data_IF_018334593409
#
_entry.id   IF_018334593409
#
_cell.length_a   1.000
_cell.length_b   1.000
_cell.length_c   1.000
_cell.angle_alpha   90.00
_cell.angle_beta   90.00
_cell.angle_gamma   90.00
#
_symmetry.space_group_name_H-M   'P 1'
#
loop_
_entity.id
_entity.type
_entity.pdbx_description
1 polymer ?
#
# COMPACT_ATOMS: atom_id res chain seq x y z
N UNK A 1 10.71 3.44 11.81
CA UNK A 1 9.50 2.81 12.50
C UNK A 1 8.62 3.35 11.29
N UNK A 2 7.97 1.47 10.85
CA UNK A 2 6.70 1.97 9.56
C UNK A 2 5.86 2.85 9.64
N UNK A 3 5.51 3.80 9.33
CA UNK A 3 4.07 4.32 9.43
C UNK A 3 3.10 4.02 8.43
N UNK A 4 2.31 4.01 8.64
CA UNK A 4 1.31 3.35 7.83
C UNK A 4 0.10 4.48 7.96
N UNK A 5 0.24 4.80 6.08
CA UNK A 5 -0.77 6.49 5.66
C UNK A 5 -1.60 5.10 4.86
N UNK A 6 -2.79 5.38 4.97
CA UNK A 6 -3.81 4.97 4.69
C UNK A 6 -4.53 6.48 3.33
N UNK A 7 -4.81 5.97 2.60
CA UNK A 7 -5.38 7.06 1.13
C UNK A 7 -7.01 6.59 1.10
N UNK A 8 -8.12 7.03 1.11
CA UNK A 8 -9.34 6.74 0.85
C UNK A 8 -9.24 7.63 -0.84
N UNK A 9 -9.32 6.81 -1.74
CA UNK A 9 -9.87 7.36 -2.84
C UNK A 9 -11.27 7.82 -2.93
N UNK A 10 -11.73 9.32 -3.54
CA UNK A 10 -12.68 9.61 -4.12
C UNK A 10 -13.40 9.08 -4.96
N UNK A 11 -12.29 8.50 -6.11
CA UNK A 11 -12.22 7.80 -6.91
C UNK A 11 -11.74 6.46 -7.60
N UNK A 12 -11.25 6.07 -6.48
CA UNK A 12 -10.94 4.29 -6.82
C UNK A 12 -11.62 3.98 -5.83
N UNK A 13 -12.23 2.61 -6.42
CA UNK A 13 -13.17 1.99 -5.43
C UNK A 13 -11.76 1.05 -4.42
N UNK A 14 -11.91 1.74 -3.05
CA UNK A 14 -11.18 1.15 -2.10
C UNK A 14 -10.31 2.07 -1.46
N UNK A 15 -10.04 1.43 -0.67
CA UNK A 15 -8.41 2.28 0.33
C UNK A 15 -7.25 1.65 0.05
N UNK A 16 -6.20 2.19 -0.76
CA UNK A 16 -5.13 2.33 -0.48
C UNK A 16 -4.12 2.37 0.65
N UNK A 17 -3.63 1.35 1.49
CA UNK A 17 -3.11 1.88 2.45
C UNK A 17 -1.18 1.45 2.29
N UNK A 18 -0.32 2.79 2.15
CA UNK A 18 1.02 3.19 2.12
C UNK A 18 1.35 2.12 3.52
N UNK A 19 2.07 1.02 3.82
CA UNK A 19 3.38 1.03 4.82
C UNK A 19 4.44 1.65 3.87
N UNK A 20 4.98 2.14 4.59
CA UNK A 20 6.17 3.20 5.06
C UNK A 20 7.39 2.24 4.78
N UNK A 21 7.40 1.19 3.87
CA UNK A 21 8.86 0.36 3.12
C UNK A 21 9.10 0.70 2.20
N UNK A 22 10.11 1.62 1.81
CA UNK A 22 10.38 1.82 0.47
C UNK A 22 11.71 1.12 0.37
N UNK A 23 11.09 1.40 -1.36
CA UNK A 23 12.76 0.97 -2.04
C UNK A 23 12.71 1.91 -3.36
N UNK A 24 13.82 2.42 -3.25
CA UNK A 24 14.19 3.75 -4.18
C UNK A 24 15.35 3.02 -4.85
N UNK A 25 15.51 3.34 -6.45
CA UNK A 25 16.21 3.34 -7.27
C UNK A 25 17.14 4.80 -7.64
N UNK A 26 18.09 4.67 -8.20
CA UNK A 26 18.76 6.41 -8.26
C UNK A 26 17.58 7.41 -8.91
N UNK A 27 16.48 6.95 -9.51
CA UNK A 27 15.75 7.71 -10.47
C UNK A 27 14.38 7.73 -9.35
N UNK A 28 13.76 6.89 -8.77
CA UNK A 28 12.69 6.97 -8.90
C UNK A 28 12.41 6.00 -7.31
N UNK A 29 11.27 6.53 -6.37
CA UNK A 29 10.60 5.81 -5.10
C UNK A 29 9.37 5.09 -4.91
N UNK A 30 9.57 4.23 -4.59
CA UNK A 30 8.36 3.26 -4.63
C UNK A 30 8.00 3.08 -3.04
N UNK A 31 6.94 2.71 -2.80
CA UNK A 31 6.07 2.39 -1.62
C UNK A 31 5.90 1.31 -1.48
N UNK A 32 5.61 0.32 -0.05
CA UNK A 32 4.62 -0.78 -0.51
C UNK A 32 3.04 -0.35 0.11
N UNK A 33 2.44 -1.15 -1.22
CA UNK A 33 0.91 -0.15 -0.55
C UNK A 33 -0.11 -2.09 -0.76
N UNK A 34 -0.95 -1.62 -0.27
CA UNK A 34 -2.50 -2.33 -0.22
C UNK A 34 -3.56 -1.50 -0.81
N UNK A 35 -4.09 -2.56 -1.43
CA UNK A 35 -5.45 -1.84 -2.48
C UNK A 35 -6.68 -2.95 -1.76
N UNK A 36 -7.16 -2.40 -0.54
CA UNK A 36 -8.40 -3.29 0.14
C UNK A 36 -9.58 -2.11 -0.38
N UNK A 37 -10.41 -3.33 -0.73
CA UNK A 37 -11.96 -3.43 -1.31
C UNK A 37 -12.69 -4.16 -0.17
N UNK A 38 -14.04 -3.72 0.12
CA UNK A 38 -14.88 -4.51 0.70
C UNK A 38 -15.64 -5.90 0.00
N UNK A 39 -15.52 -6.27 -1.32
CA UNK A 39 -15.54 -7.40 -1.90
C UNK A 39 -14.84 -7.98 -2.11
N UNK A 40 -13.37 -7.65 -2.34
CA UNK A 40 -12.05 -8.54 -3.26
C UNK A 40 -11.28 -9.37 -1.87
N UNK A 41 -10.59 -9.74 -1.93
CA UNK A 41 -8.78 -10.13 -1.26
C UNK A 41 -8.11 -8.65 -1.21
N UNK A 42 -7.49 -8.27 -0.48
CA UNK A 42 -6.35 -7.18 -0.33
C UNK A 42 -5.12 -7.84 -1.53
N UNK A 43 -4.55 -5.99 -2.41
CA UNK A 43 -4.08 -6.51 -3.29
C UNK A 43 -2.90 -5.69 -3.10
N UNK A 44 -1.99 -6.19 -3.30
CA UNK A 44 -0.78 -6.01 -2.42
C UNK A 44 0.38 -5.31 -4.36
N UNK A 45 0.91 -4.38 -3.97
CA UNK A 45 1.35 -3.80 -5.17
C UNK A 45 2.81 -2.38 -4.50
N UNK A 46 3.55 -2.20 -5.71
CA UNK A 46 4.84 -1.21 -5.46
C UNK A 46 3.87 0.00 -5.81
N UNK A 47 3.52 0.90 -5.29
CA UNK A 47 2.88 2.45 -5.64
C UNK A 47 4.33 3.23 -5.41
N UNK A 48 4.30 3.87 -6.67
CA UNK A 48 5.50 5.11 -7.59
C UNK A 48 5.42 6.65 -6.07
N UNK A 49 6.12 7.17 -5.70
CA UNK A 49 6.05 8.11 -4.70
C UNK A 49 4.84 9.82 -5.59
N UNK A 50 4.99 9.61 -7.10
CA UNK A 50 3.92 10.20 -7.51
C UNK A 50 2.62 10.02 -7.88
N UNK A 51 2.09 8.72 -7.20
CA UNK A 51 0.86 8.12 -8.04
C UNK A 51 -0.01 9.04 -7.39
N UNK A 52 -0.55 9.78 -8.36
CA UNK A 52 -2.05 10.20 -7.76
C UNK A 52 -2.84 9.43 -6.83
N UNK A 53 -2.58 8.84 -6.32
CA UNK A 53 -3.89 8.26 -4.97
C UNK A 53 -2.71 8.22 -3.72
N UNK A 54 -1.70 8.65 -3.78
CA UNK A 54 -0.92 9.37 -3.02
C UNK A 54 -0.80 10.62 -2.86
N UNK A 55 -0.54 11.40 -4.32
CA UNK A 55 -0.22 12.95 -4.17
C UNK A 55 -1.69 13.42 -4.17
N UNK A 56 -2.85 13.34 -4.45
CA UNK A 56 -4.29 13.29 -4.59
C UNK A 56 -5.12 12.48 -3.84
N UNK A 57 -4.60 11.78 -3.06
CA UNK A 57 -5.58 11.29 -1.44
C UNK A 57 -5.47 12.19 -0.70
N UNK A 58 -6.69 11.94 -0.13
CA UNK A 58 -7.15 12.42 1.30
C UNK A 58 -5.94 11.58 2.25
N UNK A 59 -4.90 11.97 3.08
CA UNK A 59 -4.61 11.00 4.33
C UNK A 59 -6.01 11.05 5.24
N UNK A 60 -6.10 10.11 4.93
CA UNK A 60 -7.43 9.15 6.12
C UNK A 60 -6.99 8.38 7.19
N UNK A 61 -7.04 8.76 8.59
CA UNK A 61 -6.78 8.13 9.81
C UNK A 61 -8.04 7.32 10.03
N UNK A 62 -9.31 6.92 8.82
CA UNK A 62 -10.17 5.76 8.53
C UNK A 62 -9.20 4.43 9.49
N UNK A 63 -10.32 3.60 10.51
CA UNK A 63 -9.58 2.62 10.68
C UNK A 63 -10.01 1.51 10.10
N UNK A 64 -8.95 1.47 9.29
CA UNK A 64 -8.05 0.35 8.31
C UNK A 64 -8.46 -1.20 9.51
N UNK A 65 -8.78 -1.38 10.42
CA UNK A 65 -9.51 -2.33 11.69
C UNK A 65 -9.75 -3.18 10.86
N UNK A 66 -10.82 -3.00 10.22
CA UNK A 66 -11.80 -4.10 9.72
C UNK A 66 -11.32 -5.05 8.63
N UNK A 67 -10.70 -4.55 7.82
CA UNK A 67 -10.33 -4.77 6.60
C UNK A 67 -8.46 -5.75 7.14
N UNK A 68 -7.74 -5.40 8.60
CA UNK A 68 -6.59 -5.63 9.30
C UNK A 68 -7.00 -6.96 9.81
N UNK A 69 -8.07 -7.29 10.06
CA UNK A 69 -8.36 -8.31 11.55
C UNK A 69 -8.19 -9.66 10.70
N UNK A 70 -8.59 -9.80 9.02
CA UNK A 70 -8.16 -11.07 8.45
C UNK A 70 -6.61 -11.47 8.53
N UNK A 71 -6.17 -10.10 8.28
CA UNK A 71 -4.36 -9.91 8.35
C UNK A 71 -3.73 -10.28 9.05
N UNK A 72 -4.09 -10.38 10.36
CA UNK A 72 -3.01 -10.61 11.56
C UNK A 72 -3.26 -9.06 12.22
N UNK A 73 -3.71 -8.34 11.55
CA UNK A 73 -3.91 -6.58 12.35
C UNK A 73 -2.59 -5.60 11.82
N UNK A 74 -1.99 -5.27 12.56
CA UNK A 74 -1.03 -3.96 11.63
C UNK A 74 0.27 -4.62 11.42
N UNK A 75 0.63 -5.74 12.38
CA UNK A 75 2.06 -6.29 12.21
C UNK A 75 1.56 -7.83 11.57
N UNK A 76 0.74 -8.29 11.04
CA UNK A 76 0.56 -9.37 10.65
C UNK A 76 0.64 -9.17 8.78
N UNK A 77 -0.09 -7.62 8.96
CA UNK A 77 -0.32 -7.09 7.53
C UNK A 77 1.43 -6.69 7.05
N UNK A 78 2.10 -6.16 7.96
CA UNK A 78 3.35 -5.89 7.36
C UNK A 78 4.38 -6.74 7.41
N UNK A 79 4.06 -8.09 8.36
CA UNK A 79 4.47 -9.27 8.13
C UNK A 79 4.58 -9.99 6.36
N UNK A 80 3.24 -9.89 6.01
CA UNK A 80 2.24 -10.57 4.95
C UNK A 80 3.23 -9.31 4.05
N UNK A 81 2.90 -7.91 3.76
CA UNK A 81 3.76 -6.94 2.92
C UNK A 81 5.35 -7.11 3.04
N UNK A 82 5.99 -7.02 3.88
CA UNK A 82 7.32 -7.36 3.83
C UNK A 82 7.59 -8.76 2.97
N UNK A 83 6.76 -10.00 3.43
CA UNK A 83 7.46 -11.00 2.64
C UNK A 83 6.78 -10.83 1.23
N UNK A 84 5.76 -10.46 0.52
CA UNK A 84 5.32 -10.88 -0.95
C UNK A 84 6.78 -9.78 -0.90
N UNK A 85 6.70 -8.19 -0.97
CA UNK A 85 7.36 -7.48 -1.45
C UNK A 85 8.63 -7.67 -1.77
N UNK A 86 9.14 -8.43 -0.69
CA UNK A 86 10.62 -8.31 -0.44
C UNK A 86 10.87 -9.49 -1.88
N UNK A 87 9.81 -10.75 -2.01
CA UNK A 87 9.87 -11.31 -3.29
C UNK A 87 9.79 -11.26 -4.32
N UNK A 88 8.71 -9.89 -4.97
CA UNK A 88 8.64 -9.85 -5.86
C UNK A 88 9.24 -8.25 -6.53
N UNK A 89 9.64 -8.54 -7.63
CA UNK A 89 10.96 -7.35 -8.25
C UNK A 89 9.95 -6.10 -8.41
N UNK A 90 10.72 -5.01 -8.27
CA UNK A 90 10.12 -3.35 -8.54
C UNK A 90 9.66 -3.86 -10.41
N UNK A 91 8.32 -3.29 -10.29
CA UNK A 91 7.78 -3.01 -11.46
C UNK A 91 8.61 -2.21 -12.47
N UNK A 92 9.37 -3.20 -13.43
CA UNK A 92 9.92 -2.71 -14.25
C UNK A 92 9.32 -1.68 -14.95
N UNK A 93 9.37 -0.40 -15.78
CA UNK A 93 9.25 0.45 -16.67
C UNK A 93 8.97 -0.38 -17.58
N UNK A 94 7.65 -0.85 -18.19
CA UNK A 94 7.33 -1.82 -19.25
C UNK A 94 7.72 -0.72 -20.59
N UNK A 95 8.78 -0.46 -21.20
CA UNK A 95 9.16 0.61 -22.11
C UNK A 95 8.20 0.26 -23.25
#
# INVERSE_FOLDING_TARGET
>A
MARLRSFRGDFYEGTLVILDIERSTPDETYYSGVLLNENNDPVFEWVHAEDPRIVHGHESHMYVSPYLKELGGRVGLGTKLRNILEQEPLPTKTR
#
